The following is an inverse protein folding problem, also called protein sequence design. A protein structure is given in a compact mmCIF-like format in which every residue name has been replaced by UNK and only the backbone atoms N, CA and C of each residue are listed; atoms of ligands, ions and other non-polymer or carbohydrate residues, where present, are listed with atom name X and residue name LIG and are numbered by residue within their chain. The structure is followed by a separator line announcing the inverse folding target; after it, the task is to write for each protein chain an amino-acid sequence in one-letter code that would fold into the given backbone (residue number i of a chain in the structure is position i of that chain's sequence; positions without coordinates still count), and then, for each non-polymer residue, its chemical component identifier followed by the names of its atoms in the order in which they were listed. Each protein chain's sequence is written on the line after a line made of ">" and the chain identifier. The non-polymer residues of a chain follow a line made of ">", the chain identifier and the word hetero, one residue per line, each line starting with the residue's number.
data_IF_537442348284
#
_entry.id   IF_537442348284
#
_cell.length_a   1.000
_cell.length_b   1.000
_cell.length_c   1.000
_cell.angle_alpha   90.00
_cell.angle_beta   90.00
_cell.angle_gamma   90.00
#
_symmetry.space_group_name_H-M   'P 1'
#
loop_
_entity.id
_entity.type
_entity.pdbx_description
1 polymer ?
#
# COMPACT_ATOMS: atom_id res chain seq x y z
N UNK A 1 -13.37 4.21 -14.15
CA UNK A 1 -12.22 4.77 -13.90
C UNK A 1 -10.96 3.64 -13.86
N UNK A 2 -11.17 2.72 -13.06
CA UNK A 2 -9.58 1.61 -12.75
C UNK A 2 -9.44 1.19 -14.09
N UNK A 3 -10.54 0.59 -14.62
CA UNK A 3 -10.65 0.13 -16.14
C UNK A 3 -9.48 0.49 -16.98
N UNK A 4 -9.95 1.79 -17.10
CA UNK A 4 -9.76 2.67 -18.00
C UNK A 4 -7.73 2.75 -17.90
N UNK A 5 -7.54 3.29 -16.20
CA UNK A 5 -6.14 3.95 -16.64
C UNK A 5 -5.07 2.38 -16.61
N UNK A 6 -5.30 1.39 -15.63
CA UNK A 6 -4.80 0.19 -15.99
C UNK A 6 -4.63 -0.39 -17.82
N UNK A 7 -5.77 -0.48 -18.47
CA UNK A 7 -5.57 -0.66 -19.83
C UNK A 7 -4.88 0.26 -20.43
N UNK A 8 -4.66 1.60 -20.46
CA UNK A 8 -4.48 2.77 -21.25
C UNK A 8 -2.55 2.24 -20.51
N UNK A 9 -2.07 2.06 -19.27
CA UNK A 9 -0.84 2.49 -18.76
C UNK A 9 -0.15 1.19 -19.38
N UNK A 10 -0.84 0.09 -19.66
CA UNK A 10 -0.13 -1.06 -19.57
C UNK A 10 -0.53 -1.93 -20.54
N UNK A 11 -1.32 -1.71 -21.52
CA UNK A 11 -2.43 -2.05 -22.32
C UNK A 11 -2.39 -3.83 -22.05
N UNK A 12 -2.98 -4.00 -21.34
CA UNK A 12 -3.38 -5.50 -20.84
C UNK A 12 -4.71 -6.10 -21.15
N UNK A 13 -4.60 -6.94 -21.60
CA UNK A 13 -5.77 -7.94 -22.33
C UNK A 13 -6.74 -7.99 -20.99
N UNK A 14 -8.31 -7.60 -22.08
CA UNK A 14 -8.84 -7.74 -20.82
C UNK A 14 -9.60 -8.76 -19.82
N UNK A 15 -9.34 -10.32 -20.07
CA UNK A 15 -9.00 -11.12 -19.55
C UNK A 15 -8.14 -10.83 -18.19
N UNK A 16 -7.84 -10.33 -17.65
CA UNK A 16 -6.59 -10.26 -16.73
C UNK A 16 -7.20 -9.14 -16.08
N UNK A 17 -8.23 -8.31 -16.40
CA UNK A 17 -8.42 -7.38 -15.45
C UNK A 17 -9.74 -7.72 -14.45
N UNK A 18 -10.21 -8.71 -14.28
CA UNK A 18 -10.98 -9.28 -13.71
C UNK A 18 -10.26 -10.01 -12.08
N UNK A 19 -8.57 -10.28 -12.66
CA UNK A 19 -7.54 -10.85 -11.83
C UNK A 19 -6.87 -10.05 -11.37
N UNK A 20 -6.84 -8.72 -11.48
CA UNK A 20 -5.89 -7.44 -10.93
C UNK A 20 -7.06 -6.64 -10.25
N UNK A 21 -8.36 -6.63 -10.55
CA UNK A 21 -9.63 -5.99 -9.59
C UNK A 21 -9.94 -6.89 -8.65
N UNK A 22 -9.55 -8.41 -8.56
CA UNK A 22 -9.91 -9.07 -7.27
C UNK A 22 -8.83 -9.34 -6.34
N UNK A 23 -7.29 -8.69 -7.00
CA UNK A 23 -5.99 -8.34 -6.81
C UNK A 23 -6.20 -7.39 -5.10
N UNK A 24 -7.14 -5.88 -6.15
CA UNK A 24 -7.18 -4.58 -5.80
C UNK A 24 -7.88 -4.86 -4.80
N UNK A 25 -8.74 -5.63 -4.64
CA UNK A 25 -10.04 -5.63 -3.38
C UNK A 25 -9.24 -6.49 -2.21
N UNK A 26 -8.67 -7.85 -2.59
CA UNK A 26 -8.17 -8.43 -1.38
C UNK A 26 -6.79 -7.28 -0.70
N UNK A 27 -5.93 -6.21 -0.99
CA UNK A 27 -5.15 -5.60 -0.80
C UNK A 27 -5.65 -4.49 0.36
N UNK A 28 -7.10 -4.34 -0.75
CA UNK A 28 -7.74 -3.09 0.64
C UNK A 28 -8.63 -4.01 1.62
N UNK A 29 -8.87 -5.01 1.55
CA UNK A 29 -9.05 -5.95 2.75
C UNK A 29 -7.98 -5.94 4.10
N UNK A 30 -7.18 -6.51 3.54
CA UNK A 30 -5.93 -6.91 4.22
C UNK A 30 -5.12 -5.48 4.60
N UNK A 31 -5.40 -4.19 4.65
CA UNK A 31 -5.13 -2.95 4.81
C UNK A 31 -3.79 -2.56 4.46
N UNK A 32 -3.01 -1.54 5.31
CA UNK A 32 -1.37 -1.57 5.42
C UNK A 32 -0.49 -1.82 5.72
N UNK A 33 -0.25 -3.29 5.34
CA UNK A 33 0.38 -4.51 5.71
C UNK A 33 1.69 -4.78 4.43
N UNK A 34 2.32 -5.93 4.88
CA UNK A 34 3.15 -6.69 4.00
C UNK A 34 2.22 -7.59 3.08
N UNK A 35 2.28 -7.59 2.22
CA UNK A 35 1.42 -8.67 1.17
C UNK A 35 2.04 -10.18 1.68
N UNK A 36 1.03 -10.96 1.52
CA UNK A 36 0.80 -12.53 1.46
C UNK A 36 1.11 -12.82 -0.12
N UNK A 37 2.34 -12.49 -0.76
CA UNK A 37 2.58 -13.42 -2.05
C UNK A 37 1.51 -14.32 -2.53
N UNK A 38 1.96 -15.21 -2.10
CA UNK A 38 1.79 -17.07 -2.35
C UNK A 38 0.30 -17.21 -1.56
N UNK A 39 -0.50 -16.42 -0.60
CA UNK A 39 -2.03 -16.20 -0.43
C UNK A 39 -2.36 -15.95 -1.53
N UNK A 40 -2.16 -14.70 -1.64
CA UNK A 40 -2.92 -13.97 -2.99
C UNK A 40 -2.84 -14.79 -4.33
N UNK A 41 -1.65 -15.28 -4.43
CA UNK A 41 -1.51 -15.64 -6.08
C UNK A 41 -2.31 -17.35 -5.90
N UNK A 42 -2.65 -17.71 -4.70
CA UNK A 42 -3.61 -19.21 -4.35
C UNK A 42 -4.78 -18.30 -5.08
N UNK A 43 -5.18 -17.15 -3.98
CA UNK A 43 -6.60 -16.74 -4.02
C UNK A 43 -7.15 -16.15 -5.54
N UNK A 44 -6.26 -15.70 -6.27
CA UNK A 44 -6.54 -14.85 -7.56
C UNK A 44 -6.48 -15.89 -8.47
N UNK A 45 -5.64 -17.53 -8.20
CA UNK A 45 -5.21 -18.11 -9.02
C UNK A 45 -4.25 -18.28 -10.43
N UNK A 46 -3.00 -17.43 -9.75
CA UNK A 46 -1.62 -17.31 -10.54
C UNK A 46 -0.67 -17.92 -9.85
N UNK A 47 0.31 -17.29 -10.64
CA UNK A 47 1.86 -17.29 -10.06
C UNK A 47 2.21 -16.05 -8.88
N UNK A 48 2.99 -16.50 -8.28
CA UNK A 48 3.59 -15.22 -7.58
C UNK A 48 4.13 -14.14 -8.42
N UNK A 49 4.89 -14.67 -9.25
CA UNK A 49 5.63 -13.98 -10.17
C UNK A 49 4.18 -12.59 -11.18
N UNK A 50 2.88 -13.61 -11.14
CA UNK A 50 2.32 -12.72 -12.42
C UNK A 50 1.74 -11.19 -10.56
N UNK A 51 1.37 -11.89 -9.74
CA UNK A 51 1.35 -11.06 -8.84
C UNK A 51 1.71 -9.77 -8.84
N UNK A 52 3.04 -10.27 -8.01
CA UNK A 52 4.29 -9.35 -8.28
C UNK A 52 3.79 -8.44 -9.57
N UNK A 53 3.96 -8.81 -10.85
CA UNK A 53 3.54 -7.69 -12.40
C UNK A 53 2.68 -7.07 -11.53
N UNK A 54 0.98 -7.54 -11.43
CA UNK A 54 -0.05 -6.75 -10.95
C UNK A 54 -0.17 -5.85 -10.24
N UNK A 55 0.79 -6.18 -9.03
CA UNK A 55 0.90 -4.99 -8.07
C UNK A 55 2.05 -4.32 -8.11
N UNK A 56 2.77 -4.41 -9.64
CA UNK A 56 3.60 -2.94 -10.04
C UNK A 56 2.15 -2.04 -11.05
N UNK A 57 1.58 -3.27 -12.07
CA UNK A 57 0.61 -2.37 -12.30
C UNK A 57 -0.48 -1.18 -11.54
N UNK A 58 -0.91 -2.01 -10.80
CA UNK A 58 -1.35 -1.08 -9.74
C UNK A 58 -0.69 -0.15 -9.23
N UNK A 59 0.76 0.14 -8.57
CA UNK A 59 1.25 1.01 -8.28
C UNK A 59 1.50 2.03 -8.70
N UNK A 60 1.75 1.71 -10.82
CA UNK A 60 2.10 2.57 -11.78
C UNK A 60 0.50 3.24 -12.18
N UNK A 61 -0.42 2.75 -11.78
CA UNK A 61 -1.77 3.24 -12.66
C UNK A 61 -2.06 4.17 -10.79
N UNK A 62 -1.33 4.41 -9.79
CA UNK A 62 -1.38 4.92 -9.20
C UNK A 62 -2.84 4.63 -8.18
N UNK A 63 -2.78 3.21 -7.95
CA UNK A 63 -3.98 2.68 -7.09
C UNK A 63 -3.60 2.42 -5.90
N UNK A 64 -2.17 2.14 -5.57
CA UNK A 64 -0.97 1.58 -4.42
C UNK A 64 0.19 2.37 -4.32
N UNK A 65 0.39 2.43 -3.16
CA UNK A 65 1.81 2.93 -2.65
C UNK A 65 2.42 1.58 -2.52
N UNK A 66 3.52 1.36 -2.89
CA UNK A 66 4.55 0.84 -2.18
C UNK A 66 5.75 1.10 -1.14
N UNK A 67 5.80 0.63 -0.24
CA UNK A 67 6.70 0.89 0.68
C UNK A 67 7.52 0.05 1.02
N UNK A 68 9.18 0.18 0.83
CA UNK A 68 9.42 -0.59 1.37
C UNK A 68 10.59 0.20 2.19
N UNK A 69 11.82 -1.06 2.69
CA UNK A 69 12.82 -0.58 3.78
C UNK A 69 13.89 0.29 3.06
N UNK A 70 14.85 1.00 3.76
CA UNK A 70 15.58 1.86 3.25
C UNK A 70 16.65 0.97 1.95
N UNK A 71 16.73 1.24 0.99
CA UNK A 71 17.68 0.85 -0.22
C UNK A 71 17.03 -0.65 -0.31
N UNK A 72 16.14 -0.43 -0.67
CA UNK A 72 15.24 -1.57 -1.38
C UNK A 72 13.60 -1.02 -2.06
N UNK A 73 14.08 -1.57 -3.57
CA UNK A 73 12.65 -1.80 -4.43
C UNK A 73 12.36 -2.51 -5.17
N UNK A 74 11.44 -2.44 -5.80
CA UNK A 74 10.94 -3.68 -7.13
C UNK A 74 12.18 -4.36 -7.70
N UNK A 75 12.15 -5.24 -7.79
CA UNK A 75 11.33 -6.00 -7.82
C UNK A 75 11.00 -6.84 -6.35
N UNK A 76 11.42 -6.55 -5.28
CA UNK A 76 11.65 -7.42 -4.12
C UNK A 76 9.87 -6.76 -3.65
N UNK A 77 9.82 -7.69 -2.55
CA UNK A 77 8.48 -7.94 -1.94
C UNK A 77 8.49 -6.22 -0.88
N UNK A 78 7.53 -5.82 -1.45
CA UNK A 78 7.19 -4.36 -0.38
C UNK A 78 7.08 -5.01 1.10
N UNK A 79 7.95 -4.15 1.95
CA UNK A 79 6.99 -4.10 3.33
C UNK A 79 5.84 -4.07 3.43
N UNK A 80 5.59 -3.09 3.04
CA UNK A 80 3.61 -2.05 3.27
C UNK A 80 3.09 -2.16 2.29
N UNK A 81 1.80 -2.31 1.95
CA UNK A 81 0.90 -1.71 0.49
C UNK A 81 0.22 -1.22 1.14
N UNK A 82 -0.41 0.31 0.35
CA UNK A 82 -1.21 1.20 0.97
C UNK A 82 -2.12 1.31 0.19
N UNK A 83 -3.60 1.97 0.01
CA UNK A 83 -4.17 2.37 -0.80
C UNK A 83 -3.29 3.45 -1.40
N UNK A 84 -3.42 4.45 -2.54
CA UNK A 84 -2.98 5.36 -2.81
C UNK A 84 -3.80 6.34 -1.87
N UNK A 85 -4.95 6.35 -1.30
CA UNK A 85 -5.55 7.29 -0.60
C UNK A 85 -6.48 6.46 0.15
N UNK A 86 -7.04 7.74 1.34
CA UNK A 86 -8.08 7.22 1.98
C UNK A 86 -9.43 6.74 1.46
N UNK A 87 -9.66 7.51 0.45
CA UNK A 87 -10.91 7.04 0.00
C UNK A 87 -11.28 6.18 -0.74
N UNK A 88 -10.27 5.52 -1.25
CA UNK A 88 -10.09 3.88 -2.01
C UNK A 88 -10.53 3.16 -0.89
N UNK A 89 -9.56 3.06 -0.16
CA UNK A 89 -10.32 2.20 1.27
C UNK A 89 -11.46 2.11 1.51
N UNK A 90 -12.18 3.01 1.71
CA UNK A 90 -14.21 3.49 2.09
C UNK A 90 -14.68 2.84 0.68
N UNK A 91 -13.88 2.94 -0.32
CA UNK A 91 -14.96 3.10 -2.21
C UNK A 91 -14.70 1.33 -2.12
N UNK A 92 -13.71 1.00 -1.72
CA UNK A 92 -13.57 -0.70 -2.24
C UNK A 92 -14.21 -1.77 -1.13
N UNK A 93 -13.81 -1.51 -0.12
CA UNK A 93 -14.25 -2.10 1.05
C UNK A 93 -14.83 -1.36 2.34
N UNK A 94 -15.62 -0.58 2.48
CA UNK A 94 -16.49 0.52 3.66
C UNK A 94 -16.65 -0.34 5.19
N UNK A 95 -16.52 -1.65 4.68
CA UNK A 95 -17.01 -2.71 6.26
C UNK A 95 -16.23 -2.33 7.09
N UNK A 96 -15.11 -2.39 7.42
CA UNK A 96 -14.07 -2.58 8.05
C UNK A 96 -12.57 -1.69 7.72
N UNK A 97 -12.68 -0.67 7.75
CA UNK A 97 -11.99 0.39 7.43
C UNK A 97 -11.11 0.96 9.10
N UNK A 98 -10.19 0.58 9.82
CA UNK A 98 -9.68 1.39 11.23
C UNK A 98 -8.73 2.43 10.78
N UNK A 99 -9.37 2.95 11.87
CA UNK A 99 -9.12 4.46 11.51
C UNK A 99 -7.34 4.81 11.91
N UNK A 100 -6.66 3.87 12.39
CA UNK A 100 -5.01 4.06 12.27
C UNK A 100 -4.66 3.67 10.97
N UNK A 101 -5.24 2.70 10.11
CA UNK A 101 -4.76 2.70 8.70
C UNK A 101 -5.41 4.07 7.46
N UNK A 102 -6.30 4.35 8.62
CA UNK A 102 -6.62 5.82 7.40
C UNK A 102 -5.95 6.81 7.56
N UNK A 103 -5.06 6.77 8.80
CA UNK A 103 -3.99 8.23 9.14
C UNK A 103 -2.74 7.50 8.66
N UNK A 104 -2.42 6.11 8.62
CA UNK A 104 -1.14 5.74 8.07
C UNK A 104 -1.17 6.20 6.49
N UNK A 105 -2.06 6.19 5.91
CA UNK A 105 -2.63 6.08 4.31
C UNK A 105 -2.62 7.34 3.97
N UNK A 106 -3.25 8.36 4.54
CA UNK A 106 -3.26 10.20 4.47
C UNK A 106 -2.13 10.58 4.86
N UNK A 107 -1.05 10.43 6.31
CA UNK A 107 -0.31 10.29 6.25
C UNK A 107 0.91 10.01 4.65
N UNK A 108 1.10 8.89 4.70
CA UNK A 108 1.99 9.00 3.40
C UNK A 108 1.61 9.38 1.90
N UNK A 109 0.13 9.24 2.13
CA UNK A 109 0.07 9.93 0.48
C UNK A 109 0.23 11.56 0.41
N UNK A 110 0.01 12.21 1.65
CA UNK A 110 0.59 13.92 1.77
C UNK A 110 1.70 13.94 1.04
N UNK A 111 2.86 12.78 1.48
CA UNK A 111 3.87 13.32 1.14
C UNK A 111 4.59 12.69 0.37
N UNK A 112 4.07 11.51 -0.59
CA UNK A 112 4.22 10.91 -1.47
C UNK A 112 5.01 11.23 -2.72
N UNK A 113 4.56 12.57 -2.75
CA UNK A 113 4.70 13.42 -4.00
C UNK A 113 6.16 14.08 -4.04
N UNK A 114 6.57 14.54 -2.99
CA UNK A 114 7.84 15.42 -2.85
C UNK A 114 8.69 14.77 -1.94
N UNK A 115 8.42 13.61 -1.05
CA UNK A 115 9.19 12.87 -0.45
C UNK A 115 9.29 11.70 -0.63
N UNK A 116 10.49 10.94 -0.41
CA UNK A 116 10.69 9.15 -0.10
C UNK A 116 9.81 8.74 1.18
N UNK A 117 9.22 8.01 1.24
CA UNK A 117 8.33 7.14 2.26
C UNK A 117 9.34 5.63 2.21
N UNK A 118 9.48 5.67 3.67
CA UNK A 118 10.14 4.11 4.12
C UNK A 118 9.16 3.72 4.88
N UNK A 119 9.72 2.29 5.12
CA UNK A 119 9.04 1.86 6.38
C UNK A 119 10.18 2.12 7.10
N UNK A 120 8.95 2.48 8.53
CA UNK A 120 10.00 2.45 9.66
C UNK A 120 10.29 1.48 10.66
N UNK A 121 11.10 1.44 11.88
CA UNK A 121 11.40 -0.01 12.51
C UNK A 121 10.33 0.06 13.48
N UNK A 122 10.50 -0.56 14.85
CA UNK A 122 9.81 -0.87 16.07
C UNK A 122 9.12 0.43 16.25
N UNK A 123 9.59 1.38 16.64
CA UNK A 123 9.08 2.69 17.20
C UNK A 123 8.29 3.77 16.69
N UNK A 124 8.37 3.72 14.89
CA UNK A 124 8.19 4.38 14.18
C UNK A 124 7.59 3.73 13.32
N UNK A 125 6.47 4.90 12.43
CA UNK A 125 5.34 4.07 11.41
C UNK A 125 6.25 4.02 10.38
N UNK A 126 6.73 5.25 9.79
CA UNK A 126 7.54 5.40 8.87
C UNK A 126 8.79 6.54 9.18
N UNK A 127 9.76 6.06 8.15
CA UNK A 127 10.96 7.26 7.91
C UNK A 127 10.66 7.91 6.50
N UNK A 128 11.00 8.77 6.67
CA UNK A 128 10.48 10.01 5.46
C UNK A 128 12.63 10.62 5.26
N UNK A 129 12.67 10.72 3.62
CA UNK A 129 13.99 10.87 3.08
C UNK A 129 15.09 10.23 3.94
N UNK A 130 14.96 8.63 4.16
CA UNK A 130 15.65 8.49 5.17
C UNK A 130 16.21 8.94 6.16
N UNK A 131 15.89 10.08 6.74
CA UNK A 131 16.10 10.70 8.09
C UNK A 131 15.45 10.91 9.14
N UNK A 132 14.17 10.99 8.29
CA UNK A 132 12.84 11.50 9.77
C UNK A 132 12.24 10.54 9.89
N UNK A 133 12.33 9.97 11.32
CA UNK A 133 11.44 8.87 11.65
C UNK A 133 10.00 9.40 12.07
N UNK A 134 8.69 8.87 11.94
CA UNK A 134 7.40 9.18 12.41
C UNK A 134 6.89 8.27 12.80
N UNK A 135 5.88 8.47 13.63
CA UNK A 135 5.03 7.68 14.30
C UNK A 135 4.08 8.19 14.26
N UNK A 136 2.88 7.63 14.14
CA UNK A 136 1.11 7.77 13.55
C UNK A 136 0.86 7.32 14.81
N UNK A 137 -0.06 8.04 15.26
CA UNK A 137 -0.87 7.61 16.60
C UNK A 137 -2.66 8.65 16.49
N UNK A 138 -3.43 7.58 16.76
CA UNK A 138 -5.03 8.20 16.84
C UNK A 138 -5.03 9.08 18.27
N UNK A 139 -3.84 8.72 19.48
CA UNK A 139 -4.31 9.55 20.38
C UNK A 139 -3.05 10.24 20.77
N UNK A 140 -3.30 11.70 20.79
CA UNK A 140 -2.25 12.40 21.61
C UNK A 140 -2.48 12.70 22.73
N UNK A 141 -1.52 12.42 23.52
CA UNK A 141 -1.11 12.38 24.68
C UNK A 141 -0.66 11.14 25.63
N UNK A 142 -1.11 10.20 25.32
CA UNK A 142 -1.01 8.73 25.75
C UNK A 142 0.96 8.53 25.91
N UNK A 143 1.63 7.99 26.72
CA UNK A 143 2.54 7.94 27.21
C UNK A 143 3.58 7.11 26.12
N UNK A 144 2.89 6.38 25.46
CA UNK A 144 3.63 5.69 23.87
C UNK A 144 3.72 6.55 22.71
N UNK A 145 2.97 7.55 22.86
CA UNK A 145 3.17 8.31 21.97
C UNK A 145 4.41 9.57 22.05
N UNK A 146 4.28 9.43 23.04
CA UNK A 146 5.35 10.25 23.75
C UNK A 146 7.23 10.25 23.48
N UNK A 147 7.43 10.68 22.49
CA UNK A 147 8.92 10.34 22.73
C UNK A 147 10.16 10.87 23.51
N UNK A 148 10.53 9.64 23.42
CA UNK A 148 12.24 9.46 24.23
C UNK A 148 12.92 10.21 23.09
N UNK A 149 12.99 11.50 22.93
CA UNK A 149 14.16 12.01 21.92
C UNK A 149 15.34 11.56 22.74
#
# INVERSE_FOLDING_TARGET
>A
MVEVDILLIKQIELKYLSKIKKLLYLLAVDGPKAPNVSQLASDIQTSRATVMNYIKYLADARLINLVYPKGEEFPKKPSKIMMHNSNLMYSIYPVKVEEQDVLDTFFANSLWKDHKIHKGDKNFSFIVDEVMPFKICLEIGRASCRERV
#
